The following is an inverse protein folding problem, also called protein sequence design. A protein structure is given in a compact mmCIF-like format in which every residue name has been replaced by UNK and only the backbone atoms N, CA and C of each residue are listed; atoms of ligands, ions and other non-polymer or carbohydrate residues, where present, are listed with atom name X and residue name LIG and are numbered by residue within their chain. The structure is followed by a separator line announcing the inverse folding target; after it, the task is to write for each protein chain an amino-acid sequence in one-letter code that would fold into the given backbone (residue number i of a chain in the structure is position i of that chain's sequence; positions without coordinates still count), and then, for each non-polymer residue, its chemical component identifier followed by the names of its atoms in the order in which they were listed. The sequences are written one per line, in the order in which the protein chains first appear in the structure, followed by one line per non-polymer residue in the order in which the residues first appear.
data_IF_176320635513
#
_entry.id   IF_176320635513
#
_cell.length_a   1.000
_cell.length_b   1.000
_cell.length_c   1.000
_cell.angle_alpha   90.00
_cell.angle_beta   90.00
_cell.angle_gamma   90.00
#
_symmetry.space_group_name_H-M   'P 1'
#
loop_
_entity.id
_entity.type
_entity.pdbx_description
1 polymer ?
#
# COMPACT_ATOMS: atom_id res chain seq x y z
N UNK A 1 12.28 -16.39 -9.66
CA UNK A 1 12.60 -15.10 -9.75
C UNK A 1 11.83 -14.38 -8.87
N UNK A 2 12.39 -13.47 -7.98
CA UNK A 2 11.49 -12.55 -7.50
C UNK A 2 11.78 -10.90 -8.58
N UNK A 3 10.67 -10.83 -8.35
CA UNK A 3 10.03 -10.04 -9.21
C UNK A 3 10.49 -8.56 -8.12
N UNK A 4 11.34 -7.53 -8.60
CA UNK A 4 12.02 -6.37 -7.71
C UNK A 4 10.80 -5.55 -7.40
N UNK A 5 10.92 -5.66 -5.94
CA UNK A 5 9.60 -4.38 -5.21
C UNK A 5 9.69 -3.60 -5.68
N UNK A 6 9.45 -3.27 -6.65
CA UNK A 6 9.12 -1.79 -7.04
C UNK A 6 8.04 -0.58 -6.78
N UNK A 7 8.92 -0.46 -5.03
CA UNK A 7 7.59 0.40 -4.39
C UNK A 7 7.43 1.84 -5.26
N UNK A 8 5.75 2.34 -5.06
CA UNK A 8 5.73 3.24 -6.26
C UNK A 8 4.53 4.04 -4.79
N UNK A 9 4.96 5.53 -5.26
CA UNK A 9 4.02 6.21 -4.71
C UNK A 9 2.76 6.54 -5.31
N UNK A 10 1.78 6.75 -4.18
CA UNK A 10 0.55 7.39 -4.87
C UNK A 10 0.57 8.64 -5.46
N UNK A 11 -0.41 8.76 -6.68
CA UNK A 11 -0.30 9.94 -7.45
C UNK A 11 -1.28 10.90 -6.31
N UNK A 12 -1.97 10.69 -5.36
CA UNK A 12 -2.52 11.46 -4.44
C UNK A 12 -1.50 12.48 -3.26
N UNK A 13 -0.27 11.51 -2.98
CA UNK A 13 0.94 12.29 -2.20
C UNK A 13 0.92 13.59 -2.80
N UNK A 14 0.24 14.62 -2.30
CA UNK A 14 0.96 15.94 -2.51
C UNK A 14 1.43 16.70 -1.63
N UNK A 15 2.52 17.48 -1.52
CA UNK A 15 3.30 18.56 -0.70
C UNK A 15 3.41 17.38 0.73
N UNK A 16 3.86 17.66 1.84
CA UNK A 16 4.56 17.32 2.89
C UNK A 16 3.24 16.51 4.05
N UNK A 17 2.14 16.41 3.43
CA UNK A 17 0.99 15.40 4.27
C UNK A 17 0.88 14.17 3.79
N UNK A 18 1.03 13.07 4.41
CA UNK A 18 0.37 11.64 4.18
C UNK A 18 1.16 10.82 2.97
N UNK A 19 1.88 10.60 2.66
CA UNK A 19 2.75 9.89 1.71
C UNK A 19 2.37 8.73 1.70
N UNK A 20 1.58 7.52 1.06
CA UNK A 20 1.80 5.95 0.92
C UNK A 20 2.91 5.41 -0.26
N UNK A 21 3.33 4.40 0.02
CA UNK A 21 4.29 3.63 -1.17
C UNK A 21 3.51 2.16 -0.79
N UNK A 22 3.29 2.02 -2.58
CA UNK A 22 3.08 0.80 -2.77
C UNK A 22 3.80 -0.16 -3.56
N UNK A 23 4.02 -1.67 -2.94
CA UNK A 23 4.47 -2.14 -3.79
C UNK A 23 3.64 -4.05 -4.00
N UNK A 24 3.89 -4.15 -5.79
CA UNK A 24 3.34 -5.94 -5.58
C UNK A 24 4.51 -6.29 -5.47
N UNK A 25 4.14 -7.68 -4.65
CA UNK A 25 5.22 -8.66 -4.31
C UNK A 25 4.75 -9.92 -4.51
N UNK A 26 5.98 -11.02 -4.87
CA UNK A 26 5.79 -11.97 -5.63
C UNK A 26 4.62 -12.88 -4.31
N UNK A 27 3.59 -13.59 -5.16
CA UNK A 27 2.99 -14.83 -5.04
C UNK A 27 1.33 -13.75 -4.77
N UNK A 28 1.76 -12.45 -5.29
CA UNK A 28 0.41 -11.70 -5.58
C UNK A 28 0.40 -10.81 -4.29
N UNK A 29 1.26 -10.99 -3.14
CA UNK A 29 0.73 -9.63 -2.27
C UNK A 29 1.43 -8.50 -2.23
N UNK A 30 0.51 -7.49 -1.61
CA UNK A 30 0.59 -6.22 -1.83
C UNK A 30 1.44 -5.41 -0.31
N UNK A 31 2.07 -5.13 -0.46
CA UNK A 31 2.78 -4.12 0.29
C UNK A 31 2.03 -2.95 0.41
N UNK A 32 1.97 -2.06 1.61
CA UNK A 32 1.77 -1.17 1.64
C UNK A 32 2.34 -0.26 2.97
N UNK A 33 3.68 1.09 2.89
CA UNK A 33 4.26 1.55 3.60
C UNK A 33 4.46 3.33 3.77
N UNK A 34 5.04 3.77 4.83
CA UNK A 34 5.05 5.09 4.72
C UNK A 34 5.92 5.94 4.51
N UNK A 35 6.28 6.32 3.32
CA UNK A 35 6.98 6.97 2.45
C UNK A 35 7.75 7.65 3.38
N UNK A 36 7.60 8.42 4.24
CA UNK A 36 8.34 9.31 5.41
C UNK A 36 9.49 8.34 5.62
N UNK A 37 8.90 7.15 6.47
CA UNK A 37 9.76 6.19 6.93
C UNK A 37 9.78 4.51 6.15
N UNK A 38 10.86 4.73 5.54
CA UNK A 38 10.93 3.47 4.35
C UNK A 38 11.40 2.29 4.36
N UNK A 39 12.49 2.69 5.84
CA UNK A 39 12.70 1.50 6.35
C UNK A 39 11.76 0.80 7.60
N UNK A 40 11.01 1.52 7.98
CA UNK A 40 9.88 1.25 9.20
C UNK A 40 8.95 -0.06 8.09
N UNK A 41 8.55 -0.54 9.39
CA UNK A 41 7.63 -1.78 8.63
C UNK A 41 6.75 -1.40 7.70
N UNK A 42 6.26 -2.21 6.82
CA UNK A 42 5.17 -2.79 5.77
C UNK A 42 4.13 -3.08 6.14
N UNK A 43 2.88 -3.01 6.02
CA UNK A 43 1.63 -3.58 6.24
C UNK A 43 1.86 -5.05 4.91
N UNK A 44 1.21 -6.04 4.83
CA UNK A 44 1.80 -6.72 3.71
C UNK A 44 -0.03 -7.42 3.69
N UNK A 45 -0.29 -7.35 2.74
CA UNK A 45 -1.83 -7.89 2.37
C UNK A 45 -1.64 -9.33 1.13
N UNK A 46 -2.70 -10.25 1.64
CA UNK A 46 -2.96 -11.20 0.54
C UNK A 46 -3.89 -10.76 -0.57
N UNK A 47 -3.76 -11.22 -1.71
CA UNK A 47 -4.64 -10.73 -2.36
C UNK A 47 -5.93 -10.71 -2.60
N UNK A 48 -6.80 -11.18 -1.58
CA UNK A 48 -8.41 -11.27 -0.87
C UNK A 48 -8.03 -10.27 -0.03
N UNK A 49 -7.08 -10.26 0.56
CA UNK A 49 -7.52 -8.84 1.41
C UNK A 49 -7.21 -7.43 1.34
N UNK A 50 -6.56 -7.96 0.18
CA UNK A 50 -6.50 -6.12 -0.22
C UNK A 50 -7.27 -5.53 -1.32
N UNK A 51 -8.13 -6.78 -2.11
CA UNK A 51 -9.65 -6.23 -2.77
C UNK A 51 -10.56 -6.01 -1.83
N UNK A 52 -10.49 -6.47 -0.82
CA UNK A 52 -11.73 -6.36 0.55
C UNK A 52 -10.86 -5.03 1.08
N UNK A 53 -9.72 -4.33 1.31
CA UNK A 53 -9.52 -3.86 2.05
C UNK A 53 -9.55 -2.44 0.99
N UNK A 54 -9.44 -2.60 -0.37
CA UNK A 54 -9.84 -1.64 -1.24
C UNK A 54 -11.24 -0.92 -1.22
N UNK A 55 -12.18 -2.12 -1.51
CA UNK A 55 -13.57 -1.95 -1.65
C UNK A 55 -14.41 -1.26 -0.18
N UNK A 56 -13.64 -1.85 1.02
CA UNK A 56 -14.24 -1.32 2.07
C UNK A 56 -13.63 0.34 2.23
N UNK A 57 -12.65 0.75 1.55
CA UNK A 57 -11.94 2.36 1.64
C UNK A 57 -12.80 2.80 1.02
N UNK A 58 -13.30 2.10 -0.63
CA UNK A 58 -13.61 3.21 -1.56
C UNK A 58 -15.68 3.14 -0.77
N UNK A 59 -16.10 2.53 -0.11
CA UNK A 59 -17.47 2.23 0.48
C UNK A 59 -17.08 3.29 1.54
N UNK A 60 -15.76 4.16 1.85
CA UNK A 60 -15.58 5.15 3.15
C UNK A 60 -15.88 4.15 4.73
N UNK A 61 -15.97 3.26 4.59
CA UNK A 61 -16.28 2.40 5.73
C UNK A 61 -15.19 2.96 7.23
N UNK A 62 -13.81 3.52 6.58
CA UNK A 62 -12.84 3.63 7.41
C UNK A 62 -13.03 5.34 7.57
N UNK A 63 -14.23 5.63 7.26
CA UNK A 63 -14.29 7.42 7.32
C UNK A 63 -14.75 8.03 8.89
N UNK A 64 -14.02 7.37 9.80
CA UNK A 64 -14.62 7.91 11.31
C UNK A 64 -14.50 9.48 11.39
#
# INVERSE_FOLDING_TARGET
MSTNEVWFKSSRSGGDKECVEVAFLGGGLTGVRDSKNPAGPALVFSPRDWDAFVDNATHGMFDR
#
